data_IF_208062146521
#
_entry.id   IF_208062146521
#
_cell.length_a   1.000
_cell.length_b   1.000
_cell.length_c   1.000
_cell.angle_alpha   90.00
_cell.angle_beta   90.00
_cell.angle_gamma   90.00
#
_symmetry.space_group_name_H-M   'P 1'
#
loop_
_entity.id
_entity.type
_entity.pdbx_description
1 polymer ?
#
# COMPACT_ATOMS: atom_id res chain seq x y z
N UNK A 1 -4.15 6.98 -10.75
CA UNK A 1 -4.17 7.38 -9.41
C UNK A 1 -2.48 8.12 -9.01
N UNK A 2 -2.01 7.65 -9.85
CA UNK A 2 -0.57 8.71 -9.76
C UNK A 2 -0.77 10.28 -9.78
N UNK A 3 -1.19 10.42 -10.59
CA UNK A 3 -1.48 11.74 -10.76
C UNK A 3 -2.66 12.44 -10.24
N UNK A 4 -3.39 11.62 -9.34
CA UNK A 4 -4.18 12.08 -8.13
C UNK A 4 -3.04 12.46 -6.97
N UNK A 5 -2.41 11.53 -6.21
CA UNK A 5 -1.29 11.48 -5.90
C UNK A 5 -0.19 12.32 -5.58
N UNK A 6 0.12 12.87 -7.04
CA UNK A 6 1.94 13.58 -7.04
C UNK A 6 1.64 15.09 -6.32
N UNK A 7 0.65 15.38 -6.16
CA UNK A 7 0.84 16.73 -5.44
C UNK A 7 1.24 16.51 -3.87
N UNK A 8 1.19 15.62 -3.07
CA UNK A 8 1.62 15.53 -1.87
C UNK A 8 2.98 14.54 -2.06
N UNK A 9 3.15 14.01 -3.21
CA UNK A 9 4.98 13.55 -3.75
C UNK A 9 4.73 12.09 -3.40
N UNK A 10 3.20 11.38 -3.54
CA UNK A 10 3.11 10.09 -3.51
C UNK A 10 3.06 9.45 -5.28
N UNK A 11 3.63 7.93 -5.48
CA UNK A 11 2.72 7.34 -6.45
C UNK A 11 2.01 6.05 -5.53
N UNK A 12 1.08 5.64 -6.46
CA UNK A 12 0.44 4.63 -6.12
C UNK A 12 0.91 3.63 -5.57
N UNK A 13 2.36 2.79 -5.57
CA UNK A 13 2.80 2.12 -5.50
C UNK A 13 3.18 2.77 -3.91
N UNK A 14 4.10 3.73 -3.97
CA UNK A 14 4.50 4.24 -2.63
C UNK A 14 3.08 4.50 -1.57
N UNK A 15 2.37 4.90 -1.50
CA UNK A 15 0.51 4.57 -1.01
C UNK A 15 0.25 3.58 -0.85
N UNK A 16 0.39 2.54 -1.59
CA UNK A 16 -0.05 0.88 -0.79
C UNK A 16 0.99 0.17 -0.13
N UNK A 17 2.41 0.49 -0.70
CA UNK A 17 3.21 0.58 0.31
C UNK A 17 2.87 0.58 1.89
N UNK A 18 2.85 2.07 2.05
CA UNK A 18 2.41 2.82 3.40
C UNK A 18 1.17 2.49 3.57
N UNK A 19 0.37 1.61 3.46
CA UNK A 19 -1.07 1.17 3.87
C UNK A 19 -0.85 -0.23 3.98
N UNK A 20 0.47 -0.81 3.32
CA UNK A 20 0.74 -2.55 3.80
C UNK A 20 1.04 -2.04 4.90
N UNK A 21 2.08 -1.38 5.59
CA UNK A 21 3.12 -1.06 6.59
C UNK A 21 2.41 -0.81 7.62
N UNK A 22 1.42 0.18 7.36
CA UNK A 22 0.17 0.54 8.47
C UNK A 22 -0.95 -0.48 8.98
N UNK A 23 -1.17 -1.66 8.34
CA UNK A 23 -1.65 -2.88 8.33
C UNK A 23 -1.39 -3.74 8.85
N UNK A 24 -0.31 -3.96 8.86
CA UNK A 24 1.03 -5.16 9.47
C UNK A 24 2.43 -4.43 10.26
N UNK A 25 2.22 -3.48 10.79
CA UNK A 25 3.09 -2.52 11.94
C UNK A 25 4.14 -3.64 12.28
N UNK A 26 5.76 -3.82 12.20
CA UNK A 26 6.39 -4.85 11.89
C UNK A 26 6.81 -6.17 10.98
N UNK A 27 6.63 -5.75 9.84
CA UNK A 27 6.59 -5.91 9.15
C UNK A 27 8.11 -6.30 8.14
N UNK A 28 8.37 -7.58 7.67
CA UNK A 28 9.80 -7.51 7.28
C UNK A 28 9.40 -7.31 5.65
N UNK A 29 10.83 -6.97 4.53
CA UNK A 29 11.01 -7.31 3.50
C UNK A 29 9.98 -7.97 2.87
N UNK A 30 10.64 -9.45 3.55
CA UNK A 30 9.75 -10.90 3.01
C UNK A 30 8.16 -10.69 2.89
N UNK A 31 7.48 -10.02 3.64
CA UNK A 31 6.56 -9.90 4.37
C UNK A 31 5.66 -9.14 3.48
N UNK A 32 6.57 -8.07 2.93
CA UNK A 32 6.39 -6.91 2.35
C UNK A 32 5.79 -7.50 0.53
N UNK A 33 6.93 -8.38 0.05
CA UNK A 33 6.92 -8.87 -1.20
C UNK A 33 5.37 -9.81 -1.53
N UNK A 34 5.30 -10.66 -0.54
CA UNK A 34 4.58 -11.70 -0.47
C UNK A 34 3.10 -10.72 -0.68
N UNK A 35 2.67 -9.55 0.86
CA UNK A 35 1.59 -8.97 0.42
C UNK A 35 1.06 -8.23 -0.72
N UNK A 36 2.73 -7.46 -1.02
CA UNK A 36 2.39 -6.62 -2.45
C UNK A 36 2.19 -7.56 -3.62
N UNK A 37 2.49 -8.62 -3.74
CA UNK A 37 2.86 -9.80 -4.96
C UNK A 37 3.79 -9.07 -5.92
N UNK A 38 4.80 -8.44 -5.66
CA UNK A 38 6.16 -8.30 -5.68
C UNK A 38 7.05 -8.97 -5.62
N UNK A 39 8.37 -8.79 -6.05
CA UNK A 39 9.61 -9.61 -5.88
C UNK A 39 9.93 -8.96 -4.33
N UNK A 40 11.25 -9.92 -4.20
CA UNK A 40 11.67 -9.63 -3.21
C UNK A 40 12.60 -7.95 -3.53
N UNK A 41 13.18 -7.69 -4.61
CA UNK A 41 13.97 -6.88 -4.91
C UNK A 41 13.07 -5.69 -5.20
N UNK A 42 12.34 -5.66 -5.70
CA UNK A 42 11.17 -4.66 -5.78
C UNK A 42 10.85 -4.28 -4.02
N UNK A 43 10.50 -5.20 -3.39
CA UNK A 43 9.96 -4.64 -1.87
C UNK A 43 10.85 -3.93 -1.21
N UNK A 44 12.27 -4.51 -1.72
CA UNK A 44 13.69 -3.63 -0.68
C UNK A 44 13.86 -2.15 -1.45
N UNK A 45 13.77 -2.00 -2.99
CA UNK A 45 13.72 -0.67 -3.31
C UNK A 45 13.04 0.27 -2.84
N UNK A 46 11.47 -0.56 -2.48
CA UNK A 46 10.26 0.35 -2.52
C UNK A 46 10.72 0.59 -0.61
N UNK A 47 11.22 -0.01 -0.03
CA UNK A 47 11.40 0.20 1.39
C UNK A 47 12.65 0.93 1.60
N UNK A 48 13.71 0.50 0.36
CA UNK A 48 15.02 1.82 0.97
C UNK A 48 14.36 3.44 0.57
N UNK A 49 13.63 3.28 -0.54
CA UNK A 49 13.15 4.82 -0.78
C UNK A 49 12.53 5.24 -0.09
N UNK A 50 11.52 4.74 0.58
CA UNK A 50 10.80 5.04 1.79
C UNK A 50 11.25 5.66 3.36
N UNK A 51 12.27 4.49 3.44
CA UNK A 51 13.47 4.94 4.76
C UNK A 51 14.12 6.12 4.07
N UNK A 52 14.80 6.51 3.25
CA UNK A 52 15.52 7.55 2.39
C UNK A 52 14.36 8.63 2.14
N UNK A 53 13.10 8.84 2.28
CA UNK A 53 11.78 9.74 2.35
C UNK A 53 11.81 10.01 4.18
N UNK A 54 12.15 9.30 4.89
CA UNK A 54 11.55 9.45 6.38
C UNK A 54 10.88 9.32 6.30
N UNK A 55 9.72 8.37 5.85
CA UNK A 55 8.59 7.99 6.10
C UNK A 55 8.13 6.75 6.73
N UNK A 56 9.13 5.53 7.29
CA UNK A 56 9.35 4.40 7.70
C UNK A 56 10.58 4.61 8.50
N UNK A 57 10.83 3.87 9.60
CA UNK A 57 11.72 3.36 10.44
C UNK A 57 12.03 1.77 10.08
N UNK A 58 12.92 1.35 10.22
CA UNK A 58 13.55 0.22 10.32
C UNK A 58 14.15 -0.25 11.20
N UNK A 59 13.63 -1.57 12.29
CA UNK A 59 14.48 -1.44 13.47
C UNK A 59 14.66 -3.08 13.57
N UNK A 60 15.95 -3.26 14.33
CA UNK A 60 16.29 -4.19 14.80
C UNK A 60 14.86 -5.19 15.65
N UNK A 61 14.49 -5.95 15.28
CA UNK A 61 13.84 -7.16 16.36
C UNK A 61 14.26 -7.55 17.61
N UNK A 62 13.35 -7.70 18.87
CA UNK A 62 14.17 -7.94 19.78
C UNK A 62 14.87 -9.29 19.89
N UNK A 63 14.67 -10.06 18.79
CA UNK A 63 15.18 -11.25 18.27
C UNK A 63 15.28 -11.65 17.08
N UNK A 64 16.73 -12.53 16.69
CA UNK A 64 16.91 -12.66 15.16
C UNK A 64 17.42 -10.89 14.17
N UNK A 65 17.70 -11.41 13.00
CA UNK A 65 18.21 -10.44 12.46
C UNK A 65 17.36 -9.64 11.13
N UNK A 66 15.96 -9.80 11.14
CA UNK A 66 15.36 -9.11 10.30
C UNK A 66 14.70 -8.02 10.95
N UNK A 67 14.88 -7.01 10.28
CA UNK A 67 14.63 -5.60 10.11
C UNK A 67 12.99 -5.83 10.27
N UNK A 68 12.24 -5.06 11.71
CA UNK A 68 10.62 -4.41 11.47
C UNK A 68 10.37 -3.20 11.01
N UNK A 69 9.50 -3.39 9.93
CA UNK A 69 9.17 -1.77 9.34
C UNK A 69 8.36 -1.58 10.49
N UNK A 70 8.29 -0.34 9.99
CA UNK A 70 7.19 0.94 10.77
C UNK A 70 6.94 2.14 10.17
N UNK A 71 5.84 3.07 10.28
CA UNK A 71 5.70 4.05 9.60
C UNK A 71 6.16 5.21 10.46
N UNK A 72 6.91 6.66 10.31
CA UNK A 72 6.73 7.13 10.92
C UNK A 72 5.46 8.58 11.36
N UNK A 73 6.06 9.38 12.19
CA UNK A 73 4.80 9.99 12.21
C UNK A 73 4.50 10.93 10.67
N UNK A 74 5.41 11.24 9.89
CA UNK A 74 5.66 11.69 8.40
C UNK A 74 4.63 10.70 8.31
N UNK A 75 5.26 9.67 7.91
CA UNK A 75 4.46 8.35 7.30
C UNK A 75 2.99 8.45 7.07
N UNK A 76 2.46 8.37 8.90
CA UNK A 76 1.27 8.51 9.07
C UNK A 76 0.38 9.44 8.76
N UNK A 77 0.77 10.84 8.54
CA UNK A 77 0.19 11.88 8.34
C UNK A 77 0.25 12.01 6.49
N UNK A 78 1.13 11.19 5.93
CA UNK A 78 1.28 10.92 4.58
C UNK A 78 0.15 10.26 3.71
N UNK A 79 0.08 9.31 4.82
CA UNK A 79 -0.94 7.74 4.43
C UNK A 79 -2.45 8.39 4.81
N UNK A 80 -2.52 9.08 5.71
CA UNK A 80 -4.43 10.10 5.67
C UNK A 80 -3.94 10.57 4.51
N UNK A 81 -3.40 11.83 4.25
CA UNK A 81 -3.52 12.37 2.95
C UNK A 81 -3.94 11.48 1.68
N UNK A 82 -2.94 10.74 1.58
CA UNK A 82 -3.12 9.70 0.26
C UNK A 82 -4.37 8.69 0.44
N UNK A 83 -4.89 8.48 1.31
CA UNK A 83 -6.21 8.04 1.73
C UNK A 83 -7.54 8.57 1.17
N UNK A 84 -7.33 10.07 1.74
CA UNK A 84 -8.53 10.82 1.54
C UNK A 84 -8.12 11.22 -0.10
N UNK A 85 -6.98 11.06 -0.95
CA UNK A 85 -7.28 11.26 -2.32
C UNK A 85 -7.87 9.83 -3.01
N UNK A 86 -6.95 8.78 -2.20
CA UNK A 86 -8.10 7.60 -2.99
C UNK A 86 -9.35 8.07 -2.57
N UNK A 87 -10.11 7.74 -1.51
CA UNK A 87 -10.91 7.59 -1.78
C UNK A 87 -11.84 8.61 -2.36
N UNK A 88 -11.57 10.22 -2.58
CA UNK A 88 -12.10 10.81 -3.36
C UNK A 88 -12.22 10.32 -5.09
N UNK A 89 -10.86 9.65 -5.67
CA UNK A 89 -10.69 9.48 -6.62
C UNK A 89 -11.87 7.78 -6.70
N UNK A 90 -12.03 7.42 -6.23
CA UNK A 90 -12.32 5.81 -6.54
C UNK A 90 -14.31 6.46 -6.38
N UNK A 91 -14.70 7.44 -5.61
CA UNK A 91 -15.73 8.42 -5.55
C UNK A 91 -16.22 8.59 -6.63
N UNK A 92 -15.22 9.25 -7.68
CA UNK A 92 -15.36 9.59 -8.73
C UNK A 92 -15.97 8.45 -10.16
N UNK A 93 -14.99 7.45 -9.70
CA UNK A 93 -14.78 6.22 -10.85
C UNK A 93 -16.10 5.43 -10.43
N UNK A 94 -17.05 5.55 -9.37
CA UNK A 94 -17.73 4.67 -9.09
C UNK A 94 -19.36 5.58 -9.18
N UNK A 95 -18.98 6.97 -9.64
CA UNK A 95 -20.07 8.21 -9.42
C UNK A 95 -21.56 7.69 -10.68
N UNK A 96 -21.44 7.76 -11.49
CA UNK A 96 -22.58 7.09 -11.95
C UNK A 96 -22.76 5.25 -11.49
N UNK A 97 -22.40 4.93 -10.66
CA UNK A 97 -22.46 3.27 -10.01
C UNK A 97 -23.92 3.82 -9.10
N UNK A 98 -24.81 3.03 -9.20
CA UNK A 98 -26.01 2.50 -7.87
C UNK A 98 -24.75 1.66 -6.55
N UNK A 99 -25.00 1.74 -5.41
CA UNK A 99 -24.29 1.28 -4.40
C UNK A 99 -24.10 -0.55 -4.46
N UNK A 100 -25.78 -0.83 -5.38
CA UNK A 100 -25.57 -2.53 -5.72
C UNK A 100 -24.69 -2.94 -6.91
N UNK A 101 -24.54 -1.96 -7.93
CA UNK A 101 -23.36 -2.40 -9.28
C UNK A 101 -22.20 -1.94 -8.30
N UNK A 102 -21.82 -0.99 -7.99
CA UNK A 102 -20.62 -0.89 -7.25
C UNK A 102 -20.32 -1.88 -6.04
N UNK A 103 -21.20 -2.68 -5.22
CA UNK A 103 -20.78 -4.54 -4.79
C UNK A 103 -20.64 -4.93 -6.30
N UNK A 104 -21.44 -5.27 -6.97
CA UNK A 104 -21.62 -6.61 -7.67
C UNK A 104 -20.51 -5.88 -8.58
N UNK A 105 -19.68 -5.08 -9.03
CA UNK A 105 -18.48 -4.84 -9.63
C UNK A 105 -17.29 -5.12 -9.49
N UNK A 106 -17.12 -5.06 -7.73
CA UNK A 106 -16.36 -5.70 -6.45
C UNK A 106 -16.18 -7.23 -6.74
N UNK A 107 -17.49 -7.66 -6.21
CA UNK A 107 -17.35 -9.13 -6.38
C UNK A 107 -16.88 -9.48 -7.54
N UNK A 108 -17.17 -9.11 -9.11
CA UNK A 108 -16.91 -9.72 -10.05
C UNK A 108 -15.11 -9.65 -9.99
N UNK A 109 -15.24 -8.39 -10.15
CA UNK A 109 -13.45 -8.03 -9.87
C UNK A 109 -12.75 -9.36 -8.75
N UNK A 110 -13.03 -9.42 -7.59
CA UNK A 110 -12.78 -10.24 -6.73
C UNK A 110 -12.98 -11.71 -7.72
N UNK A 111 -14.01 -12.31 -7.84
CA UNK A 111 -13.75 -13.56 -8.42
C UNK A 111 -13.13 -14.00 -9.41
N UNK A 112 -12.70 -12.77 -10.22
CA UNK A 112 -11.39 -12.80 -11.36
C UNK A 112 -10.08 -13.30 -11.37
N UNK A 113 -9.81 -12.13 -10.06
CA UNK A 113 -8.28 -12.00 -9.28
C UNK A 113 -8.46 -13.85 -9.25
N UNK A 114 -9.66 -14.70 -7.88
CA UNK A 114 -9.16 -15.36 -7.27
C UNK A 114 -9.14 -16.71 -8.50
N UNK A 115 -9.42 -16.38 -9.33
CA UNK A 115 -9.43 -17.62 -10.61
C UNK A 115 -7.80 -17.42 -11.20
N UNK A 116 -7.23 -16.70 -10.68
CA UNK A 116 -5.69 -16.57 -11.36
C UNK A 116 -4.85 -17.75 -10.50
N UNK A 117 -3.64 -17.65 -10.79
CA UNK A 117 -3.09 -19.12 -10.32
C UNK A 117 -1.78 -17.90 -9.64
N UNK A 118 -1.91 -17.72 -8.53
CA UNK A 118 -0.58 -16.98 -8.26
C UNK A 118 0.45 -17.80 -7.70
N UNK A 119 0.42 -19.13 -8.06
CA UNK A 119 0.97 -19.96 -6.95
C UNK A 119 2.37 -20.30 -7.54
#
# INVERSE_FOLDING_TARGET
LDTALAPIGLTTAQWGALRIIYENPGSSGADMSRIAFVSPQAAATMLQRLDQAKLITRRPPKRGRILETYLTERGEELLREGDHIVDETEARFFSNFTPTEQKDFNEYLLRSIANMDFK
#
